data_IF_920043466120
#
_entry.id   IF_920043466120
#
_cell.length_a   1.000
_cell.length_b   1.000
_cell.length_c   1.000
_cell.angle_alpha   90.00
_cell.angle_beta   90.00
_cell.angle_gamma   90.00
#
_symmetry.space_group_name_H-M   'P 1'
#
loop_
_entity.id
_entity.type
_entity.pdbx_description
1 polymer ?
#
# COMPACT_ATOMS: atom_id res chain seq x y z
N UNK A 1 10.69 26.09 -7.06
CA UNK A 1 11.47 24.48 -8.00
C UNK A 1 10.79 23.58 -7.14
N UNK A 2 10.63 23.23 -6.02
CA UNK A 2 10.04 21.90 -5.49
C UNK A 2 8.92 21.67 -6.33
N UNK A 3 7.82 22.37 -6.41
CA UNK A 3 6.50 22.00 -7.17
C UNK A 3 6.32 21.37 -7.93
N UNK A 4 7.10 21.92 -9.10
CA UNK A 4 7.29 21.35 -10.63
C UNK A 4 7.37 19.78 -10.93
N UNK A 5 8.18 19.30 -9.99
CA UNK A 5 8.54 18.04 -9.70
C UNK A 5 7.34 17.31 -9.31
N UNK A 6 6.63 17.62 -8.40
CA UNK A 6 5.77 16.65 -8.00
C UNK A 6 4.17 16.91 -9.25
N UNK A 7 4.63 17.97 -9.75
CA UNK A 7 3.50 18.12 -10.79
C UNK A 7 3.57 17.15 -12.05
N UNK A 8 4.82 16.88 -12.25
CA UNK A 8 5.02 15.81 -13.83
C UNK A 8 5.08 14.49 -12.95
N UNK A 9 4.94 14.08 -11.86
CA UNK A 9 5.50 12.92 -11.45
C UNK A 9 3.54 12.31 -11.36
N UNK A 10 2.55 13.15 -10.54
CA UNK A 10 1.97 12.88 -10.57
C UNK A 10 0.73 12.91 -11.91
N UNK A 11 1.15 13.82 -12.55
CA UNK A 11 0.30 13.82 -14.08
C UNK A 11 1.09 12.36 -14.52
N UNK A 12 1.86 11.87 -14.42
CA UNK A 12 2.77 10.08 -14.82
C UNK A 12 1.89 9.53 -14.36
N UNK A 13 2.32 9.39 -13.32
CA UNK A 13 1.27 8.35 -12.45
C UNK A 13 -0.07 8.20 -13.07
N UNK A 14 -0.85 9.39 -13.24
CA UNK A 14 -2.27 9.39 -13.92
C UNK A 14 -2.28 9.07 -15.30
N UNK A 15 -1.61 9.55 -16.18
CA UNK A 15 -1.50 8.91 -17.09
C UNK A 15 -0.80 7.56 -17.50
N UNK A 16 0.13 6.74 -17.13
CA UNK A 16 0.15 5.38 -16.81
C UNK A 16 -0.24 4.48 -16.07
N UNK A 17 -1.88 5.06 -15.04
CA UNK A 17 -2.32 4.10 -14.36
C UNK A 17 -1.30 3.82 -13.33
N UNK A 18 -0.19 4.55 -12.98
CA UNK A 18 0.56 3.95 -12.28
C UNK A 18 0.34 3.81 -10.91
N UNK A 19 -0.67 4.22 -10.26
CA UNK A 19 -1.34 4.14 -8.81
C UNK A 19 -1.95 3.11 -8.62
N UNK A 20 -3.04 2.77 -10.07
CA UNK A 20 -3.59 1.80 -10.21
C UNK A 20 -2.65 0.16 -9.99
N UNK A 21 -1.70 0.20 -10.92
CA UNK A 21 -1.01 -1.19 -10.77
C UNK A 21 -0.52 -1.23 -9.67
N UNK A 22 0.38 -0.16 -8.64
CA UNK A 22 1.11 -0.64 -7.49
C UNK A 22 -0.15 -1.03 -6.52
N UNK A 23 -1.22 -0.39 -6.89
CA UNK A 23 -2.86 -0.62 -5.92
C UNK A 23 -3.01 -2.33 -6.38
N UNK A 24 -2.83 -3.02 -7.32
CA UNK A 24 -3.43 -3.58 -7.34
C UNK A 24 -2.26 -4.79 -6.97
N UNK A 25 -1.00 -4.56 -7.48
CA UNK A 25 0.46 -5.57 -6.67
C UNK A 25 0.05 -5.37 -5.38
N UNK A 26 0.17 -4.25 -4.29
CA UNK A 26 0.00 -4.66 -2.94
C UNK A 26 -1.04 -5.14 -2.98
N UNK A 27 -2.35 -5.28 -3.08
CA UNK A 27 -3.64 -5.77 -2.55
C UNK A 27 -3.68 -7.65 -3.19
N UNK A 28 -2.83 -7.90 -4.35
CA UNK A 28 -2.33 -9.42 -4.49
C UNK A 28 -1.12 -9.81 -3.56
N UNK A 29 -0.36 -9.46 -3.17
CA UNK A 29 0.75 -9.53 -2.37
C UNK A 29 0.94 -9.55 -1.21
N UNK A 30 -0.45 -9.23 -0.43
CA UNK A 30 -0.74 -8.79 0.81
C UNK A 30 -1.92 -10.29 0.82
N UNK A 31 -2.56 -10.52 -0.23
CA UNK A 31 -3.34 -11.86 -0.09
C UNK A 31 -2.33 -12.94 -0.06
N UNK A 32 -1.49 -13.05 -1.16
CA UNK A 32 -0.55 -14.18 -1.40
C UNK A 32 0.85 -14.73 -0.02
N UNK A 33 0.76 -13.22 0.66
CA UNK A 33 1.80 -13.75 1.84
C UNK A 33 0.50 -13.88 3.27
N UNK A 34 -0.48 -14.16 3.19
CA UNK A 34 -1.19 -14.41 3.94
C UNK A 34 -1.53 -13.43 4.86
N UNK A 35 -0.94 -12.52 4.77
CA UNK A 35 -1.39 -10.68 5.76
C UNK A 35 -2.76 -10.68 5.70
N UNK A 36 -4.01 -10.70 4.93
CA UNK A 36 -4.57 -10.56 5.31
C UNK A 36 -5.75 -11.45 6.09
N UNK A 37 -5.46 -12.40 6.35
CA UNK A 37 -6.25 -13.72 7.02
C UNK A 37 -5.49 -13.60 8.56
N UNK A 38 -3.78 -13.33 8.63
CA UNK A 38 -3.78 -12.53 9.95
C UNK A 38 -4.26 -11.24 9.85
N UNK A 39 -4.67 -10.50 9.51
CA UNK A 39 -5.45 -9.63 9.97
C UNK A 39 -6.56 -10.03 10.43
N UNK A 40 -7.07 -10.62 9.61
CA UNK A 40 -8.73 -11.05 9.78
C UNK A 40 -8.67 -11.65 11.50
N UNK A 41 -7.36 -12.91 11.30
CA UNK A 41 -7.49 -13.49 13.00
C UNK A 41 -7.23 -12.44 14.38
N UNK A 42 -6.27 -11.06 13.87
CA UNK A 42 -6.00 -10.09 14.50
C UNK A 42 -7.49 -9.77 15.11
N UNK A 43 -8.39 -9.43 14.05
CA UNK A 43 -9.67 -8.74 14.46
C UNK A 43 -10.70 -9.87 15.30
N UNK A 44 -10.59 -10.93 15.06
CA UNK A 44 -11.00 -12.03 16.21
C UNK A 44 -10.74 -11.71 17.49
N UNK A 45 -8.95 -11.71 17.20
CA UNK A 45 -8.38 -11.85 18.82
C UNK A 45 -9.14 -10.44 19.60
N UNK A 46 -8.86 -9.73 19.26
CA UNK A 46 -9.53 -8.28 19.27
C UNK A 46 -10.71 -8.26 20.09
N UNK A 47 -11.96 -8.76 18.73
CA UNK A 47 -13.31 -8.93 19.58
C UNK A 47 -13.41 -10.11 20.45
N UNK A 48 -12.72 -11.17 20.61
CA UNK A 48 -13.06 -12.15 22.04
C UNK A 48 -12.03 -11.66 23.34
N UNK A 49 -11.34 -10.73 22.91
CA UNK A 49 -10.22 -10.26 24.29
C UNK A 49 -11.43 -8.78 24.93
N UNK A 50 -12.10 -8.67 24.17
CA UNK A 50 -13.12 -7.07 24.84
C UNK A 50 -13.92 -7.98 25.77
N UNK A 51 -14.08 -9.46 25.81
CA UNK A 51 -15.20 -9.98 25.91
C UNK A 51 -16.91 -9.94 25.86
N UNK A 52 -17.28 -10.61 26.66
CA UNK A 52 -18.82 -10.62 26.87
C UNK A 52 -19.70 -9.37 26.84
N UNK A 53 -19.02 -7.86 27.71
CA UNK A 53 -19.05 -7.20 28.04
C UNK A 53 -19.66 -5.73 27.67
N UNK A 54 -18.87 -5.45 26.04
CA UNK A 54 -18.67 -4.79 25.25
C UNK A 54 -18.17 -5.14 24.02
N UNK A 55 -18.80 -5.45 22.81
CA UNK A 55 -18.55 -5.64 21.73
C UNK A 55 -18.21 -4.16 21.03
N UNK A 56 -16.62 -4.25 20.63
CA UNK A 56 -15.84 -2.94 20.32
C UNK A 56 -16.14 -3.06 18.84
N UNK A 57 -16.76 -1.29 18.46
CA UNK A 57 -17.15 -0.48 17.37
C UNK A 57 -16.07 -0.79 16.38
N UNK A 58 -16.38 -0.74 14.78
CA UNK A 58 -15.65 -0.59 13.64
C UNK A 58 -14.46 0.04 14.16
N UNK A 59 -15.02 1.04 14.51
CA UNK A 59 -13.77 2.28 14.41
C UNK A 59 -13.13 2.12 15.95
N UNK A 60 -13.05 1.15 16.96
CA UNK A 60 -12.65 0.52 17.74
C UNK A 60 -11.24 0.08 17.46
N UNK A 61 -11.73 -1.54 16.41
CA UNK A 61 -11.12 -2.06 15.92
C UNK A 61 -10.19 -2.06 14.80
N UNK A 62 -10.72 -1.08 14.07
CA UNK A 62 -9.05 -0.39 13.30
C UNK A 62 -8.68 0.50 13.68
N UNK A 63 -8.53 1.01 15.45
CA UNK A 63 -7.59 2.05 15.88
C UNK A 63 -6.83 0.93 16.41
N UNK A 64 -7.46 -0.44 17.21
CA UNK A 64 -6.31 -1.53 17.75
C UNK A 64 -5.77 -2.29 16.67
N UNK A 65 -6.65 -2.94 15.08
CA UNK A 65 -5.61 -3.74 14.76
C UNK A 65 -4.60 -2.85 13.81
N UNK A 66 -5.09 -2.02 12.96
CA UNK A 66 -4.09 -0.98 12.29
C UNK A 66 -2.31 -1.30 12.40
N UNK A 67 -2.30 -0.66 13.90
CA UNK A 67 -0.43 -0.73 13.78
C UNK A 67 -0.27 -2.05 13.65
N UNK A 68 -1.26 -3.09 14.29
CA UNK A 68 -0.43 -4.58 14.03
C UNK A 68 -0.43 -4.98 12.67
N UNK A 69 -1.46 -4.77 12.24
CA UNK A 69 -1.64 -4.60 10.65
C UNK A 69 -0.48 -4.16 9.97
N UNK A 70 0.25 -3.35 10.40
CA UNK A 70 0.78 -2.38 9.91
C UNK A 70 2.38 -3.52 9.83
N UNK A 71 2.96 -3.33 11.15
CA UNK A 71 3.89 -4.40 11.32
C UNK A 71 3.80 -5.51 10.73
N UNK A 72 2.18 -6.27 10.37
CA UNK A 72 2.64 -7.69 10.05
C UNK A 72 3.03 -7.51 8.52
N UNK A 73 3.12 -6.66 7.76
CA UNK A 73 3.52 -6.59 6.02
C UNK A 73 5.01 -7.15 6.05
N UNK A 74 5.18 -8.18 5.35
CA UNK A 74 6.22 -8.91 5.50
C UNK A 74 6.90 -8.12 4.40
N UNK A 75 8.78 -7.93 5.12
CA UNK A 75 9.36 -6.62 4.13
C UNK A 75 9.44 -7.63 2.65
N UNK A 76 9.92 -8.75 1.87
CA UNK A 76 9.23 -9.10 1.11
C UNK A 76 8.72 -8.13 -0.20
N UNK A 77 7.11 -8.33 0.83
CA UNK A 77 6.08 -7.56 0.08
C UNK A 77 6.59 -6.00 0.05
N UNK A 78 7.38 -5.26 0.96
CA UNK A 78 7.62 -3.63 0.84
C UNK A 78 8.86 -3.63 -0.31
N UNK A 79 9.79 -4.41 0.06
CA UNK A 79 10.45 -4.72 -1.25
C UNK A 79 10.14 -4.50 -2.97
N UNK A 80 8.98 -5.46 -2.72
CA UNK A 80 8.45 -5.53 -4.68
C UNK A 80 7.84 -4.50 -4.70
N UNK A 81 6.73 -3.64 -3.87
CA UNK A 81 6.45 -2.47 -4.14
C UNK A 81 7.33 -1.29 -4.18
N UNK A 82 8.12 -1.30 -3.70
CA UNK A 82 9.24 0.18 -3.83
C UNK A 82 10.12 -0.52 -4.99
N UNK A 83 10.26 -1.72 -5.83
CA UNK A 83 10.93 -2.06 -6.70
C UNK A 83 9.69 -1.48 -8.23
N UNK A 84 8.57 -2.09 -7.69
CA UNK A 84 7.43 -1.22 -8.86
C UNK A 84 7.32 -0.13 -9.12
N UNK A 85 7.48 0.54 -7.52
CA UNK A 85 7.54 2.19 -7.71
C UNK A 85 8.80 2.96 -8.63
N UNK A 86 9.79 2.36 -8.40
CA UNK A 86 11.24 2.92 -8.80
C UNK A 86 10.92 2.54 -10.23
N UNK A 87 10.50 1.23 -10.60
CA UNK A 87 10.32 1.17 -12.54
C UNK A 87 8.80 2.12 -12.75
N UNK A 88 7.71 2.32 -12.37
CA UNK A 88 7.39 4.01 -12.52
C UNK A 88 7.88 5.08 -12.33
N UNK A 89 8.76 4.82 -11.94
CA UNK A 89 9.41 6.35 -11.95
C UNK A 89 10.41 6.28 -12.79
N UNK A 90 10.94 5.27 -12.69
CA UNK A 90 12.67 5.43 -13.70
C UNK A 90 11.82 5.45 -15.45
N UNK A 91 10.92 5.05 -15.75
CA UNK A 91 9.99 5.56 -16.58
C UNK A 91 8.91 6.69 -17.28
N UNK A 92 9.02 7.85 -16.14
CA UNK A 92 8.86 9.17 -16.26
C UNK A 92 10.22 10.03 -16.55
N UNK A 93 11.64 9.23 -16.48
CA UNK A 93 13.07 10.07 -17.01
C UNK A 93 13.03 9.62 -18.15
N UNK A 94 12.47 8.47 -18.81
CA UNK A 94 12.82 8.60 -20.23
C UNK A 94 11.86 8.77 -21.04
N UNK A 95 10.56 9.58 -20.96
CA UNK A 95 9.65 10.41 -21.68
C UNK A 95 9.87 12.01 -21.30
N UNK A 96 11.18 12.42 -20.66
CA UNK A 96 11.69 13.66 -20.37
C UNK A 96 12.72 13.38 -21.78
N UNK A 97 13.44 12.23 -22.01
CA UNK A 97 14.97 11.99 -22.77
C UNK A 97 14.54 12.22 -24.39
N UNK A 98 13.08 11.81 -24.87
CA UNK A 98 13.07 11.72 -26.61
C UNK A 98 12.96 12.71 -26.69
N UNK A 99 13.13 14.41 -26.36
CA UNK A 99 12.95 15.40 -27.67
C UNK A 99 14.66 15.94 -27.12
N UNK A 100 15.41 15.30 -27.97
CA UNK A 100 16.16 16.42 -28.71
C UNK A 100 16.91 15.92 -29.48
N UNK A 101 16.85 15.57 -30.85
CA UNK A 101 17.44 15.68 -31.83
C UNK A 101 16.77 16.28 -33.63
#
# INVERSE_FOLDING_TARGET
MPHEYDSKVNLHLDINHGLDRVTELVQTRLIESGWRDQVRLACRKAITESGDKHVPSVDDLVTQVTPKARAMVPDAVKRELLHELELILMNVDKAGYSKSF
#
